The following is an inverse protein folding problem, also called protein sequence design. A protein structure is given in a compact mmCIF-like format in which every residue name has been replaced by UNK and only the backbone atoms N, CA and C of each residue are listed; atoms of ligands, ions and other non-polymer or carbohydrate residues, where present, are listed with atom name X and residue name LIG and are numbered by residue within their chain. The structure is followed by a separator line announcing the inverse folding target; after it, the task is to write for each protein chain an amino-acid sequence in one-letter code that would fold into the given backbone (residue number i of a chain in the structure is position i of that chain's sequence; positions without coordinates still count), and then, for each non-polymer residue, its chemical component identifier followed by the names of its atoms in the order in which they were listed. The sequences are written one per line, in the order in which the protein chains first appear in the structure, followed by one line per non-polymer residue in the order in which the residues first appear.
data_IF_084786039975
#
_entry.id   IF_084786039975
#
_cell.length_a   1.000
_cell.length_b   1.000
_cell.length_c   1.000
_cell.angle_alpha   90.00
_cell.angle_beta   90.00
_cell.angle_gamma   90.00
#
_symmetry.space_group_name_H-M   'P 1'
#
loop_
_entity.id
_entity.type
_entity.pdbx_description
1 polymer ?
#
# COMPACT_ATOMS: atom_id res chain seq x y z
N UNK A 1 -31.71 -0.63 -6.26
CA UNK A 1 -32.05 -1.15 -5.44
C UNK A 1 -33.75 -0.36 -4.90
N UNK A 2 -33.74 0.55 -4.40
CA UNK A 2 -35.15 1.66 -3.65
C UNK A 2 -36.03 1.21 -5.18
N UNK A 3 -35.81 1.81 -6.28
CA UNK A 3 -36.23 1.39 -7.35
C UNK A 3 -36.91 0.20 -7.47
N UNK A 4 -36.55 -1.08 -7.54
CA UNK A 4 -36.55 -2.65 -7.79
C UNK A 4 -37.39 -2.54 -6.59
N UNK A 5 -37.00 -2.08 -5.22
CA UNK A 5 -38.22 -2.74 -4.32
C UNK A 5 -39.56 -1.62 -4.48
N UNK A 6 -39.44 -0.25 -5.08
CA UNK A 6 -40.78 0.41 -5.04
C UNK A 6 -41.93 -0.07 -6.79
N UNK A 7 -40.68 -0.90 -7.52
CA UNK A 7 -41.44 -1.35 -8.76
C UNK A 7 -42.17 -2.70 -7.86
N UNK A 8 -42.06 -3.10 -7.21
CA UNK A 8 -42.50 -4.43 -6.17
C UNK A 8 -44.24 -3.86 -5.60
N UNK A 9 -44.24 -2.91 -5.40
CA UNK A 9 -45.53 -1.96 -4.66
C UNK A 9 -45.75 -2.40 -3.44
N UNK A 10 -46.56 -2.25 -2.71
CA UNK A 10 -47.06 -1.99 -1.33
C UNK A 10 -46.91 -3.54 -0.58
N UNK A 11 -47.14 -4.99 -1.67
CA UNK A 11 -47.15 -6.15 -1.09
C UNK A 11 -46.15 -6.83 -1.01
N UNK A 12 -45.04 -6.48 -1.29
CA UNK A 12 -43.69 -6.66 -0.97
C UNK A 12 -43.56 -7.18 0.44
N UNK A 13 -43.30 -8.27 0.98
CA UNK A 13 -43.08 -9.33 1.79
C UNK A 13 -41.77 -9.12 2.68
N UNK A 14 -41.13 -8.46 3.41
CA UNK A 14 -39.37 -8.33 3.80
C UNK A 14 -39.29 -9.72 3.75
N UNK A 15 -38.48 -10.27 3.41
CA UNK A 15 -37.50 -11.44 4.04
C UNK A 15 -37.33 -11.38 5.54
N UNK A 16 -37.59 -12.41 6.26
CA UNK A 16 -37.35 -12.61 7.62
C UNK A 16 -35.82 -12.72 8.03
N UNK A 17 -35.94 -12.21 9.04
CA UNK A 17 -34.15 -12.32 9.84
C UNK A 17 -33.59 -13.58 9.50
N UNK A 18 -34.47 -15.16 9.55
CA UNK A 18 -33.98 -15.70 9.68
C UNK A 18 -33.24 -16.31 7.93
N UNK A 19 -34.19 -15.83 7.32
CA UNK A 19 -34.34 -16.38 5.50
C UNK A 19 -32.80 -15.22 5.22
N UNK A 20 -32.58 -14.10 6.33
CA UNK A 20 -31.21 -13.59 5.66
C UNK A 20 -29.96 -14.13 5.96
N UNK A 21 -30.26 -14.63 7.55
CA UNK A 21 -28.96 -15.25 7.67
C UNK A 21 -28.85 -16.76 7.40
N UNK A 22 -29.75 -17.37 6.97
CA UNK A 22 -28.73 -18.81 6.35
C UNK A 22 -29.23 -18.65 5.05
N UNK A 23 -30.41 -18.47 4.47
CA UNK A 23 -30.61 -18.87 2.71
C UNK A 23 -30.09 -18.24 2.22
N UNK A 24 -29.98 -16.67 2.34
CA UNK A 24 -29.41 -15.52 1.10
C UNK A 24 -28.16 -15.72 1.87
N UNK A 25 -27.71 -16.02 3.29
CA UNK A 25 -26.44 -15.96 3.44
C UNK A 25 -25.58 -17.17 2.69
N UNK A 26 -26.15 -18.43 2.68
CA UNK A 26 -25.75 -19.30 1.74
C UNK A 26 -25.11 -19.20 0.30
N UNK A 27 -27.04 -18.20 0.20
CA UNK A 27 -26.64 -18.05 -1.55
C UNK A 27 -25.00 -17.52 -1.76
N UNK A 28 -25.25 -15.57 -1.01
CA UNK A 28 -24.17 -15.64 -1.18
C UNK A 28 -22.40 -15.51 -1.10
N UNK A 29 -22.83 -16.12 0.04
CA UNK A 29 -21.01 -17.42 0.07
C UNK A 29 -21.11 -18.31 -0.86
N UNK A 30 -22.08 -18.63 -1.47
CA UNK A 30 -22.06 -19.68 -2.55
C UNK A 30 -21.50 -18.95 -3.81
N UNK A 31 -22.34 -17.95 -4.09
CA UNK A 31 -21.93 -16.65 -5.33
C UNK A 31 -20.38 -16.32 -5.35
N UNK A 32 -20.07 -15.78 -4.00
CA UNK A 32 -18.51 -15.16 -3.70
C UNK A 32 -17.39 -16.19 -4.03
N UNK A 33 -17.69 -17.96 -3.48
CA UNK A 33 -17.39 -19.13 -3.96
C UNK A 33 -16.79 -19.22 -5.73
N UNK A 34 -18.09 -19.21 -6.06
CA UNK A 34 -18.23 -19.03 -7.70
C UNK A 34 -17.50 -17.86 -8.34
N UNK A 35 -17.38 -16.63 -7.93
CA UNK A 35 -16.10 -15.46 -7.85
C UNK A 35 -14.54 -15.86 -8.11
N UNK A 36 -14.67 -16.72 -6.74
CA UNK A 36 -13.03 -17.23 -6.88
C UNK A 36 -12.19 -18.06 -7.60
N UNK A 37 -12.82 -18.56 -8.84
CA UNK A 37 -12.60 -19.85 -9.96
C UNK A 37 -11.84 -18.72 -10.53
N UNK A 38 -12.02 -17.71 -11.25
CA UNK A 38 -11.47 -16.37 -12.35
C UNK A 38 -10.02 -16.44 -11.16
N UNK A 39 -9.94 -15.93 -10.26
CA UNK A 39 -8.64 -15.84 -9.22
C UNK A 39 -7.99 -17.35 -9.61
N UNK A 40 -8.46 -18.48 -8.88
CA UNK A 40 -7.74 -19.47 -8.84
C UNK A 40 -6.77 -19.75 -9.93
N UNK A 41 -7.58 -19.53 -11.29
CA UNK A 41 -6.89 -19.66 -12.73
C UNK A 41 -5.48 -18.70 -13.14
N UNK A 42 -5.75 -17.55 -12.55
CA UNK A 42 -5.17 -16.55 -12.68
C UNK A 42 -3.67 -17.11 -12.05
N UNK A 43 -4.23 -17.42 -10.66
CA UNK A 43 -2.78 -17.74 -9.43
C UNK A 43 -2.37 -18.84 -10.29
N UNK A 44 -3.05 -19.96 -10.96
CA UNK A 44 -2.48 -20.97 -11.84
C UNK A 44 -1.45 -20.49 -12.81
N UNK A 45 -1.96 -19.66 -13.19
CA UNK A 45 -1.37 -19.04 -14.78
C UNK A 45 0.20 -18.03 -14.14
N UNK A 46 0.17 -17.04 -13.23
CA UNK A 46 0.42 -15.96 -12.95
C UNK A 46 1.05 -16.22 -11.29
N UNK A 47 1.11 -16.87 -10.57
CA UNK A 47 1.07 -16.94 -9.38
C UNK A 47 0.16 -15.72 -8.78
N UNK A 48 0.47 -15.65 -6.97
CA UNK A 48 -0.16 -15.29 -6.54
C UNK A 48 0.84 -14.61 -4.90
N UNK A 49 0.54 -13.31 -4.46
CA UNK A 49 0.71 -13.05 -3.16
C UNK A 49 -0.61 -13.16 -2.48
N UNK A 50 0.22 -13.93 -1.46
CA UNK A 50 -0.41 -14.28 -0.24
C UNK A 50 0.10 -13.32 0.94
N UNK A 51 -1.11 -12.56 1.46
CA UNK A 51 -0.97 -10.89 2.31
C UNK A 51 -1.68 -11.70 3.67
N UNK A 52 -0.61 -11.19 5.02
CA UNK A 52 -1.53 -11.33 6.13
C UNK A 52 -1.56 -10.59 6.95
N UNK A 53 -1.94 -10.34 7.84
CA UNK A 53 -1.99 -8.78 8.78
C UNK A 53 -2.66 -9.14 9.72
N UNK A 54 -2.20 -8.86 11.26
CA UNK A 54 -2.76 -9.28 12.37
C UNK A 54 -3.19 -7.95 12.78
N UNK A 55 -4.79 -7.90 13.50
CA UNK A 55 -5.13 -6.68 14.07
C UNK A 55 -5.45 -7.46 15.46
N UNK A 56 -5.09 -6.05 16.50
CA UNK A 56 -5.66 -6.85 17.89
C UNK A 56 -6.57 -5.42 18.38
N UNK A 57 -8.05 -5.76 18.99
CA UNK A 57 -9.44 -4.98 18.77
C UNK A 57 -8.89 -4.22 20.29
N UNK A 58 -9.76 -3.24 20.92
CA UNK A 58 -9.91 -2.66 22.13
C UNK A 58 -10.47 -3.70 23.34
N UNK A 59 -10.97 -4.25 23.11
CA UNK A 59 -11.35 -6.07 23.86
C UNK A 59 -10.05 -7.24 24.02
N UNK A 60 -8.82 -6.76 23.17
CA UNK A 60 -7.80 -8.13 23.65
C UNK A 60 -8.56 -9.47 22.09
N UNK A 61 -9.06 -8.96 21.85
CA UNK A 61 -9.46 -9.79 20.88
C UNK A 61 -8.66 -9.69 19.29
N UNK A 62 -7.92 -11.03 19.33
CA UNK A 62 -6.60 -10.98 17.86
C UNK A 62 -7.14 -11.14 16.82
N UNK A 63 -6.84 -11.12 15.47
CA UNK A 63 -7.98 -11.22 14.30
C UNK A 63 -6.36 -11.19 13.29
N UNK A 64 -6.45 -12.47 12.89
CA UNK A 64 -5.37 -12.75 11.86
C UNK A 64 -5.88 -13.07 10.25
N UNK A 65 -5.64 -11.73 9.34
CA UNK A 65 -6.22 -11.71 8.20
C UNK A 65 -5.58 -12.77 7.18
N UNK A 66 -6.11 -13.49 6.42
CA UNK A 66 -5.65 -13.74 4.95
C UNK A 66 -6.25 -13.52 3.37
N UNK A 67 -5.73 -12.77 2.34
CA UNK A 67 -5.85 -12.59 1.60
C UNK A 67 -5.16 -12.84 0.64
N UNK A 68 -5.82 -13.05 -0.35
CA UNK A 68 -4.96 -13.71 -2.06
C UNK A 68 -4.48 -12.40 -2.99
N UNK A 69 -3.72 -11.90 -3.80
CA UNK A 69 -3.40 -10.72 -4.38
C UNK A 69 -3.13 -11.29 -5.91
N UNK A 70 -3.51 -11.36 -6.95
CA UNK A 70 -2.96 -11.97 -8.07
C UNK A 70 -3.06 -10.46 -9.24
N UNK A 71 -3.12 -10.23 -10.36
CA UNK A 71 -3.52 -9.60 -11.57
C UNK A 71 -4.98 -8.96 -11.91
N UNK A 72 -5.90 -9.81 -11.48
CA UNK A 72 -7.18 -9.73 -11.47
C UNK A 72 -7.91 -8.95 -10.68
N UNK A 73 -6.99 -8.98 -8.85
CA UNK A 73 -7.69 -8.36 -8.00
C UNK A 73 -6.82 -9.39 -6.49
N UNK A 74 -7.53 -8.41 -5.09
CA UNK A 74 -7.91 -8.78 -4.20
C UNK A 74 -8.68 -10.00 -3.99
N UNK A 75 -8.65 -11.27 -3.46
CA UNK A 75 -9.54 -12.10 -3.17
C UNK A 75 -9.56 -11.93 -0.61
N UNK A 76 -10.41 -12.02 -0.19
CA UNK A 76 -10.42 -12.45 1.02
C UNK A 76 -10.83 -14.16 1.45
N UNK A 77 -9.95 -15.02 1.67
CA UNK A 77 -9.63 -15.82 2.28
C UNK A 77 -10.25 -16.31 3.32
N UNK A 78 -9.94 -16.19 4.03
CA UNK A 78 -10.22 -16.20 5.69
C UNK A 78 -9.83 -15.51 6.59
N UNK A 79 -9.95 -15.29 7.94
CA UNK A 79 -9.71 -14.96 9.08
C UNK A 79 -9.80 -15.91 10.24
N UNK A 80 -8.69 -15.79 10.94
CA UNK A 80 -7.99 -16.73 12.11
C UNK A 80 -8.51 -16.39 13.67
N UNK A 81 -9.32 -16.10 14.24
CA UNK A 81 -8.88 -15.91 15.76
C UNK A 81 -7.82 -16.38 16.91
N UNK A 82 -7.07 -15.68 16.72
CA UNK A 82 -5.84 -16.06 17.93
C UNK A 82 -5.83 -15.15 19.07
N UNK A 83 -7.42 -14.98 19.41
CA UNK A 83 -7.08 -14.29 20.67
C UNK A 83 -6.74 -14.96 21.69
N UNK A 84 -6.68 -16.43 21.94
CA UNK A 84 -6.84 -17.35 22.93
C UNK A 84 -4.86 -18.01 22.68
N UNK A 85 -4.13 -17.25 21.54
CA UNK A 85 -2.94 -18.03 21.14
C UNK A 85 -1.72 -16.78 21.43
N UNK A 86 -0.67 -17.20 21.96
CA UNK A 86 0.25 -16.56 21.85
C UNK A 86 0.80 -16.46 20.43
N UNK A 87 1.33 -14.70 20.31
CA UNK A 87 1.57 -14.73 18.82
C UNK A 87 3.28 -14.77 18.63
N UNK A 88 3.66 -16.10 18.76
CA UNK A 88 5.09 -16.46 18.23
C UNK A 88 5.35 -16.70 17.42
N UNK A 89 6.08 -16.86 16.69
CA UNK A 89 6.46 -16.88 15.25
C UNK A 89 6.45 -17.99 14.57
N UNK A 90 6.55 -19.38 15.50
CA UNK A 90 6.15 -20.21 15.22
C UNK A 90 5.00 -20.75 14.69
N UNK A 91 3.76 -19.88 15.50
CA UNK A 91 2.49 -20.36 15.29
C UNK A 91 1.79 -19.03 14.05
N UNK A 92 2.49 -18.37 14.10
CA UNK A 92 2.00 -17.65 12.73
C UNK A 92 2.80 -18.08 11.70
N UNK A 93 4.10 -18.88 12.06
CA UNK A 93 4.13 -19.81 10.34
C UNK A 93 3.63 -20.91 10.31
N UNK A 94 2.68 -21.69 11.17
CA UNK A 94 2.27 -22.65 10.74
C UNK A 94 0.51 -22.44 10.13
N UNK A 95 0.35 -21.18 10.58
CA UNK A 95 -1.10 -20.61 9.87
C UNK A 95 -0.81 -20.05 8.20
N UNK A 96 0.39 -19.61 7.87
CA UNK A 96 1.16 -18.87 6.67
C UNK A 96 1.38 -20.35 5.78
N UNK A 97 1.76 -21.09 6.65
CA UNK A 97 2.33 -22.05 5.58
C UNK A 97 1.32 -23.01 5.39
N UNK A 98 -0.15 -23.23 6.51
CA UNK A 98 -1.02 -23.63 5.65
C UNK A 98 -1.90 -23.16 4.89
N UNK A 99 -1.70 -21.79 4.98
CA UNK A 99 -2.27 -21.10 4.03
C UNK A 99 -1.97 -21.46 2.73
N UNK A 100 -0.15 -21.16 2.31
CA UNK A 100 0.14 -22.10 1.25
C UNK A 100 0.12 -23.25 0.87
N UNK A 101 -0.35 -23.99 1.49
CA UNK A 101 -0.61 -25.57 0.96
C UNK A 101 -2.23 -25.14 0.73
N UNK A 102 -3.09 -24.91 0.78
CA UNK A 102 -4.44 -24.60 0.73
C UNK A 102 -4.55 -23.83 -0.72
N UNK A 103 -3.55 -23.11 -1.10
CA UNK A 103 -3.69 -22.43 -2.17
C UNK A 103 -2.68 -23.20 -3.67
N UNK A 104 -1.79 -24.14 -3.06
CA UNK A 104 -0.74 -24.75 -3.82
C UNK A 104 0.65 -23.71 -3.39
N UNK A 105 1.42 -24.36 -3.49
CA UNK A 105 3.15 -23.59 -3.49
C UNK A 105 3.10 -23.33 -4.89
N UNK A 106 2.85 -24.04 -5.45
CA UNK A 106 3.23 -23.23 -6.70
C UNK A 106 2.94 -22.61 -7.76
N UNK A 107 1.76 -21.91 -6.71
CA UNK A 107 1.05 -20.68 -7.11
C UNK A 107 1.25 -19.33 -6.34
N UNK A 108 2.13 -19.44 -5.19
CA UNK A 108 2.56 -18.38 -4.06
C UNK A 108 3.75 -18.11 -4.86
N UNK A 109 4.00 -17.10 -5.13
CA UNK A 109 5.58 -16.07 -5.39
C UNK A 109 5.81 -16.02 -4.10
N UNK A 110 4.96 -14.94 -3.28
CA UNK A 110 5.68 -14.29 -2.27
C UNK A 110 4.38 -14.64 -1.62
N UNK A 111 4.80 -14.17 0.33
CA UNK A 111 3.87 -14.48 1.34
C UNK A 111 4.63 -12.83 1.88
N UNK A 112 3.13 -11.50 2.03
CA UNK A 112 3.41 -10.27 2.45
C UNK A 112 3.09 -10.20 3.95
N UNK A 113 3.73 -9.67 4.91
CA UNK A 113 3.18 -9.82 6.34
C UNK A 113 3.49 -8.30 6.42
N UNK A 114 3.50 -7.89 7.99
CA UNK A 114 3.91 -6.74 8.70
C UNK A 114 5.82 -7.09 9.31
N UNK A 115 6.11 -5.82 9.66
CA UNK A 115 7.15 -6.11 10.14
C UNK A 115 7.60 -6.67 11.38
N UNK A 116 6.45 -6.37 12.11
CA UNK A 116 6.57 -7.12 13.45
C UNK A 116 7.42 -8.52 13.63
N UNK A 117 8.30 -8.56 14.75
CA UNK A 117 9.33 -9.73 15.12
C UNK A 117 8.66 -11.06 14.78
N UNK A 118 7.84 -10.84 15.38
CA UNK A 118 7.22 -12.37 15.52
C UNK A 118 7.15 -13.00 13.87
N UNK A 119 6.29 -11.72 13.05
CA UNK A 119 5.97 -12.18 11.45
C UNK A 119 7.55 -12.47 10.75
N UNK A 120 8.71 -11.44 11.50
CA UNK A 120 9.48 -11.56 10.44
C UNK A 120 10.32 -12.72 10.63
N UNK A 121 10.17 -13.60 12.05
CA UNK A 121 10.34 -14.99 12.43
C UNK A 121 9.80 -16.30 11.76
N UNK A 122 8.17 -15.64 11.45
CA UNK A 122 7.71 -17.00 10.27
C UNK A 122 8.15 -16.30 9.29
N UNK A 123 8.27 -15.68 8.63
CA UNK A 123 8.43 -15.66 7.03
C UNK A 123 9.91 -16.23 6.77
N UNK A 124 10.85 -15.75 7.94
CA UNK A 124 12.04 -16.40 7.55
C UNK A 124 12.17 -17.82 7.56
N UNK A 125 11.38 -19.06 9.08
CA UNK A 125 10.66 -20.24 8.78
C UNK A 125 9.97 -20.32 7.43
N UNK A 126 9.20 -19.77 6.90
CA UNK A 126 8.54 -20.03 5.40
C UNK A 126 9.90 -20.08 4.53
N UNK A 127 10.40 -19.35 4.27
CA UNK A 127 11.43 -19.12 2.88
C UNK A 127 12.65 -20.27 3.40
N UNK A 128 12.74 -20.63 4.49
CA UNK A 128 13.63 -21.53 4.99
C UNK A 128 12.70 -22.97 4.44
N UNK A 129 11.23 -23.37 4.62
CA UNK A 129 10.91 -24.44 4.31
C UNK A 129 10.58 -24.24 2.70
N UNK A 130 10.29 -24.11 2.38
CA UNK A 130 9.81 -23.21 0.92
C UNK A 130 10.70 -22.76 -0.13
N UNK A 131 11.82 -23.37 -0.39
CA UNK A 131 12.54 -22.14 -1.49
C UNK A 131 12.58 -21.73 -2.05
N UNK A 132 11.36 -21.79 -2.79
CA UNK A 132 11.02 -21.45 -4.75
C UNK A 132 9.58 -20.57 -4.06
N UNK A 133 9.34 -19.78 -2.99
CA UNK A 133 8.87 -18.36 -2.55
C UNK A 133 9.77 -17.73 -2.00
N UNK A 134 9.15 -16.29 -1.79
CA UNK A 134 9.71 -15.11 -0.89
C UNK A 134 8.83 -14.87 0.22
N UNK A 135 9.53 -14.54 1.32
CA UNK A 135 8.88 -13.47 2.41
C UNK A 135 9.26 -11.84 2.09
N UNK A 136 8.07 -11.42 1.82
CA UNK A 136 8.60 -9.64 1.65
C UNK A 136 7.84 -8.74 2.61
N UNK A 137 8.46 -8.08 3.50
CA UNK A 137 7.96 -6.89 4.13
C UNK A 137 6.62 -6.14 3.62
N UNK A 138 5.78 -5.66 4.24
CA UNK A 138 4.90 -4.60 3.66
C UNK A 138 5.56 -3.17 3.88
N UNK A 139 5.43 -2.76 2.10
CA UNK A 139 6.56 -1.66 1.68
C UNK A 139 5.56 -0.60 2.46
N UNK A 140 3.54 -0.43 2.48
CA UNK A 140 3.49 0.81 2.82
C UNK A 140 3.69 0.53 4.39
N UNK A 141 4.06 -0.28 5.14
CA UNK A 141 3.86 -0.10 6.37
C UNK A 141 5.74 0.04 6.62
N UNK A 142 6.71 -0.07 5.66
CA UNK A 142 8.15 0.26 5.51
C UNK A 142 8.00 1.99 5.10
N UNK A 143 7.24 1.99 4.34
CA UNK A 143 6.80 3.76 4.01
C UNK A 143 6.43 4.58 5.06
N UNK A 144 5.91 4.03 5.75
CA UNK A 144 4.94 4.64 6.78
C UNK A 144 5.98 4.75 7.78
N UNK A 145 6.77 4.18 8.20
CA UNK A 145 8.42 3.45 9.31
C UNK A 145 9.08 4.70 8.93
N UNK A 146 9.57 4.84 7.87
CA UNK A 146 10.47 5.80 7.16
C UNK A 146 9.66 7.39 7.19
N UNK A 147 8.24 7.46 7.16
CA UNK A 147 7.97 8.82 7.61
C UNK A 147 8.09 9.10 8.70
N UNK A 148 7.32 8.23 9.98
CA UNK A 148 7.73 8.45 11.13
C UNK A 148 8.91 8.60 11.62
N UNK A 149 10.09 8.07 11.05
CA UNK A 149 11.57 8.31 11.48
C UNK A 149 11.70 10.14 11.07
N UNK A 150 11.27 10.45 9.69
CA UNK A 150 11.41 11.76 8.96
C UNK A 150 10.55 12.49 10.39
N UNK A 151 9.83 12.32 10.64
CA UNK A 151 8.65 12.60 11.71
C UNK A 151 9.31 12.86 13.20
N UNK A 152 10.62 12.35 13.36
CA UNK A 152 11.05 12.76 14.43
C UNK A 152 12.03 13.75 14.73
N UNK A 153 12.44 14.35 13.54
CA UNK A 153 13.41 15.53 13.52
C UNK A 153 12.44 16.56 14.09
N UNK A 154 13.60 17.23 14.59
CA UNK A 154 12.96 17.90 15.75
C UNK A 154 12.17 19.53 15.49
N UNK A 155 12.72 19.53 14.18
CA UNK A 155 11.74 20.62 13.57
C UNK A 155 10.63 20.26 13.01
N UNK A 156 10.90 18.97 11.64
CA UNK A 156 9.39 18.23 11.86
C UNK A 156 8.58 17.68 12.63
N UNK A 157 8.72 17.42 14.07
CA UNK A 157 8.04 17.29 14.81
C UNK A 157 7.28 18.14 15.41
N UNK A 158 8.03 19.26 15.31
CA UNK A 158 7.24 20.92 16.06
C UNK A 158 6.34 21.30 14.85
N UNK A 159 6.54 20.74 13.62
CA UNK A 159 5.70 21.28 12.50
C UNK A 159 4.76 20.60 12.79
N UNK A 160 4.59 19.36 12.85
CA UNK A 160 3.73 18.62 13.19
C UNK A 160 2.59 18.30 13.74
N UNK A 161 3.38 18.91 15.42
CA UNK A 161 2.34 19.14 16.34
C UNK A 161 1.91 20.61 15.86
N UNK A 162 2.14 21.02 15.74
CA UNK A 162 1.59 22.50 15.31
C UNK A 162 0.17 22.43 14.18
N UNK A 163 0.82 21.85 13.19
CA UNK A 163 -0.18 21.27 12.42
C UNK A 163 -1.54 20.47 12.52
N UNK A 164 -1.43 19.78 13.75
CA UNK A 164 -2.36 18.66 14.21
C UNK A 164 -3.22 19.88 15.06
N UNK A 165 -2.37 20.35 15.80
CA UNK A 165 -3.26 21.30 16.94
C UNK A 165 -4.09 22.50 16.58
N UNK A 166 -3.70 22.55 15.16
CA UNK A 166 -4.25 23.66 14.14
C UNK A 166 -5.77 22.96 13.88
N UNK A 167 -5.61 22.03 12.86
CA UNK A 167 -6.69 21.20 12.41
C UNK A 167 -7.51 20.90 13.54
N UNK A 168 -7.01 20.25 14.91
CA UNK A 168 -7.70 19.66 16.05
C UNK A 168 -8.36 21.02 16.23
N UNK A 169 -8.26 22.40 16.67
CA UNK A 169 -8.73 23.18 17.21
C UNK A 169 -9.60 23.65 15.88
N UNK A 170 -9.74 23.42 14.71
CA UNK A 170 -10.66 24.37 13.92
C UNK A 170 -11.93 23.14 13.83
N UNK A 171 -11.54 22.10 14.05
CA UNK A 171 -12.54 20.92 13.82
C UNK A 171 -13.48 20.48 14.86
N UNK A 172 -12.73 20.77 16.20
CA UNK A 172 -13.55 20.51 17.70
C UNK A 172 -14.18 21.81 17.92
N UNK A 173 -14.64 22.57 16.87
CA UNK A 173 -14.95 24.19 17.12
C UNK A 173 -16.16 24.34 16.33
N UNK A 174 -17.12 23.97 15.96
CA UNK A 174 -18.32 24.22 15.01
C UNK A 174 -18.62 25.73 14.70
N UNK A 175 -17.84 26.35 15.14
CA UNK A 175 -18.21 27.89 14.86
C UNK A 175 -16.73 28.19 14.10
N UNK A 176 -15.92 27.90 14.60
CA UNK A 176 -14.65 27.89 13.51
C UNK A 176 -14.31 27.17 12.18
N UNK A 177 -15.20 25.52 12.67
CA UNK A 177 -15.35 25.10 11.19
C UNK A 177 -16.09 25.50 9.99
N UNK A 178 -17.13 26.08 10.20
CA UNK A 178 -17.93 26.80 9.84
C UNK A 178 -17.00 28.35 8.63
N UNK A 179 -16.57 29.02 9.65
CA UNK A 179 -15.91 29.60 9.22
C UNK A 179 -14.59 29.72 8.06
N UNK A 180 -14.07 28.52 8.56
CA UNK A 180 -13.27 27.80 7.31
C UNK A 180 -13.41 27.53 6.50
N UNK A 181 -14.85 26.59 6.02
CA UNK A 181 -15.59 26.25 5.19
C UNK A 181 -15.71 27.31 4.23
N UNK A 182 -16.31 28.68 4.90
CA UNK A 182 -16.77 29.91 4.31
C UNK A 182 -15.54 30.36 3.45
N UNK A 183 -15.01 30.46 4.13
CA UNK A 183 -13.46 30.82 3.23
C UNK A 183 -12.75 29.72 2.41
N UNK A 184 -12.88 28.49 2.37
CA UNK A 184 -12.57 27.66 1.37
C UNK A 184 -13.16 27.23 0.69
N UNK A 185 -14.70 27.79 0.33
CA UNK A 185 -15.44 27.41 -0.99
C UNK A 185 -15.64 25.66 -0.39
N UNK A 186 -16.29 25.39 1.23
CA UNK A 186 -16.92 24.18 1.76
C UNK A 186 -15.48 23.15 1.49
N UNK A 187 -14.49 23.34 0.92
CA UNK A 187 -13.42 22.24 0.76
C UNK A 187 -12.46 22.48 2.26
N UNK A 188 -12.56 20.74 2.73
CA UNK A 188 -12.39 19.92 3.92
C UNK A 188 -10.98 19.90 4.06
N UNK A 189 -10.18 20.45 5.07
CA UNK A 189 -8.82 19.91 5.82
C UNK A 189 -9.33 18.74 5.61
N UNK A 190 -8.30 17.80 5.67
CA UNK A 190 -7.98 16.44 5.55
C UNK A 190 -7.82 15.98 7.53
N UNK A 191 -8.70 15.31 7.88
CA UNK A 191 -9.06 14.89 8.47
C UNK A 191 -7.87 13.94 9.22
N UNK A 192 -7.03 13.58 10.97
CA UNK A 192 -6.90 12.61 11.41
C UNK A 192 -7.40 11.25 11.42
N UNK A 193 -7.15 10.39 11.02
CA UNK A 193 -7.24 8.83 11.05
C UNK A 193 -6.05 8.61 11.48
N UNK A 194 -6.47 7.64 12.87
CA UNK A 194 -5.62 7.05 13.99
C UNK A 194 -4.54 6.20 13.37
N UNK A 195 -5.14 5.49 11.91
CA UNK A 195 -3.87 4.19 12.06
C UNK A 195 -2.68 4.44 10.82
N UNK A 196 -2.43 5.87 10.62
CA UNK A 196 -1.29 5.73 9.97
C UNK A 196 -0.36 7.08 10.08
N UNK A 197 0.58 6.92 9.90
CA UNK A 197 1.79 8.37 10.31
C UNK A 197 1.60 9.37 9.06
N UNK A 198 1.44 8.93 7.55
CA UNK A 198 1.37 9.24 6.71
C UNK A 198 0.35 10.35 6.52
N UNK A 199 -0.78 10.50 7.91
CA UNK A 199 -2.23 11.38 7.97
C UNK A 199 -1.55 12.69 8.24
N UNK A 200 -0.46 12.59 9.10
CA UNK A 200 0.27 13.92 9.52
C UNK A 200 0.33 14.95 8.45
N UNK A 201 1.27 14.04 7.92
CA UNK A 201 1.66 14.68 6.60
C UNK A 201 0.63 15.34 5.36
N UNK A 202 -0.66 14.53 5.37
CA UNK A 202 -1.56 14.95 4.62
C UNK A 202 -2.07 15.95 5.12
N UNK A 203 -2.32 16.12 6.80
CA UNK A 203 -3.21 16.89 7.47
C UNK A 203 -2.08 18.63 6.78
N UNK A 204 -0.99 18.62 7.14
CA UNK A 204 0.19 19.20 6.68
C UNK A 204 -0.40 20.11 5.13
N UNK A 205 -0.24 19.12 4.46
CA UNK A 205 -0.16 19.10 2.51
C UNK A 205 -1.64 20.00 2.59
N UNK A 206 -2.56 19.99 2.82
CA UNK A 206 -3.94 20.30 3.02
C UNK A 206 -3.68 21.89 3.87
N UNK A 207 -3.58 22.16 5.06
CA UNK A 207 -2.92 22.94 5.57
C UNK A 207 -2.51 24.06 4.86
N UNK A 208 -1.25 23.24 3.94
CA UNK A 208 -0.59 24.46 3.45
C UNK A 208 -1.08 24.85 1.64
N UNK A 209 -2.09 24.04 1.10
CA UNK A 209 -3.16 24.19 0.34
C UNK A 209 -4.21 25.63 0.05
N UNK A 210 -4.52 25.75 1.37
CA UNK A 210 -5.43 26.70 2.25
C UNK A 210 -4.81 27.42 2.86
N UNK A 211 -3.31 27.53 2.74
CA UNK A 211 -2.78 28.99 3.37
C UNK A 211 -3.01 30.60 3.53
N UNK A 212 -3.69 30.53 2.00
CA UNK A 212 -4.33 32.07 2.01
C UNK A 212 -5.77 32.41 2.48
N UNK A 213 -6.50 31.31 2.56
CA UNK A 213 -7.60 31.05 3.00
C UNK A 213 -7.43 31.20 4.57
N UNK A 214 -6.78 30.30 5.25
CA UNK A 214 -6.73 30.19 6.80
C UNK A 214 -6.23 31.46 7.32
N UNK A 215 -5.38 32.15 6.25
CA UNK A 215 -4.53 33.57 7.09
C UNK A 215 -5.82 34.85 6.79
N UNK A 216 -6.79 34.36 5.21
CA UNK A 216 -7.73 35.58 5.61
C UNK A 216 -8.51 35.62 6.42
N UNK A 217 -9.07 34.00 6.85
CA UNK A 217 -10.00 33.16 7.67
C UNK A 217 -9.49 33.85 9.44
N UNK A 218 -8.58 34.01 9.76
CA UNK A 218 -7.73 34.74 10.75
C UNK A 218 -7.29 36.07 10.86
N UNK A 219 -7.50 36.80 9.85
CA UNK A 219 -7.64 38.72 9.98
C UNK A 219 -8.76 39.01 9.52
N UNK A 220 -10.14 38.04 9.48
CA UNK A 220 -11.38 38.29 9.14
C UNK A 220 -12.18 39.21 10.43
N UNK A 221 -13.21 40.00 10.21
CA UNK A 221 -14.05 40.60 11.01
C UNK A 221 -14.49 39.48 12.16
N UNK A 222 -15.07 38.52 11.58
CA UNK A 222 -15.57 37.28 11.57
C UNK A 222 -15.01 36.73 12.95
N UNK A 223 -13.37 36.42 12.49
CA UNK A 223 -12.83 36.20 14.23
C UNK A 223 -12.18 36.83 15.20
N UNK A 224 -11.77 38.14 14.85
CA UNK A 224 -11.44 39.38 15.65
C UNK A 224 -12.41 39.40 16.37
N UNK A 225 -13.77 39.68 16.20
CA UNK A 225 -14.74 40.12 16.87
C UNK A 225 -15.59 38.96 18.09
N UNK A 226 -15.01 37.02 17.14
CA UNK A 226 -15.34 36.28 18.00
C UNK A 226 -15.05 36.14 19.54
N UNK A 227 -15.17 35.32 20.32
CA UNK A 227 -15.11 34.71 21.78
C UNK A 227 -13.75 34.27 21.62
N UNK A 228 -13.10 33.42 20.57
CA UNK A 228 -12.19 32.50 20.60
C UNK A 228 -10.78 33.60 20.03
N UNK A 229 -11.19 34.92 19.52
CA UNK A 229 -9.89 35.41 19.29
C UNK A 229 -9.60 36.33 20.35
N UNK A 230 -10.23 36.39 21.76
CA UNK A 230 -10.17 36.91 22.63
C UNK A 230 -9.66 35.80 24.18
N UNK A 231 -9.72 34.46 23.84
CA UNK A 231 -8.85 33.23 24.42
C UNK A 231 -7.90 33.01 24.28
N UNK A 232 -6.94 33.26 25.44
CA UNK A 232 -5.22 33.19 25.26
C UNK A 232 -4.92 31.43 24.71
N UNK A 233 -5.31 30.43 24.94
CA UNK A 233 -5.31 29.35 24.35
C UNK A 233 -5.82 29.36 23.00
N UNK A 234 -6.83 29.71 22.83
CA UNK A 234 -7.15 29.48 21.20
C UNK A 234 -6.76 30.85 20.15
N UNK A 235 -6.33 31.79 21.06
CA UNK A 235 -5.18 32.54 19.93
C UNK A 235 -3.98 32.16 19.18
N UNK A 236 -3.57 31.12 19.61
CA UNK A 236 -2.57 30.32 19.37
C UNK A 236 -2.76 29.90 17.99
N UNK A 237 -3.56 29.31 17.68
CA UNK A 237 -4.02 29.07 16.15
C UNK A 237 -3.67 29.63 15.20
N UNK A 238 -4.37 31.24 15.79
CA UNK A 238 -4.21 32.49 14.28
C UNK A 238 -2.82 33.05 14.69
N UNK A 239 -2.14 32.61 16.06
CA UNK A 239 -0.69 33.07 16.04
C UNK A 239 0.45 32.23 15.45
N UNK A 240 0.16 31.04 14.98
CA UNK A 240 0.44 29.52 13.97
C UNK A 240 0.77 30.03 13.20
N UNK A 241 -0.78 30.46 12.37
CA UNK A 241 -0.70 30.77 11.32
C UNK A 241 -0.19 32.14 10.38
N UNK A 242 -0.23 32.97 11.12
CA UNK A 242 0.36 34.24 10.93
C UNK A 242 2.00 33.98 11.04
N UNK A 243 2.67 33.21 11.66
CA UNK A 243 3.87 33.01 11.55
C UNK A 243 5.03 32.54 11.06
N UNK A 244 5.89 33.40 10.39
CA UNK A 244 6.45 32.95 9.04
C UNK A 244 7.35 31.80 8.71
N UNK A 245 8.07 31.30 10.35
CA UNK A 245 8.61 30.44 10.72
C UNK A 245 7.51 28.96 10.69
N UNK A 246 6.80 28.97 11.03
CA UNK A 246 5.78 27.99 10.26
C UNK A 246 5.50 27.62 9.35
N UNK A 247 5.24 28.41 8.01
CA UNK A 247 5.19 28.15 6.81
C UNK A 247 6.69 27.82 6.42
N UNK A 248 7.60 28.36 6.49
CA UNK A 248 9.05 28.16 6.33
C UNK A 248 8.87 26.36 6.49
N UNK A 249 8.37 25.73 7.92
CA UNK A 249 9.33 24.39 8.45
C UNK A 249 8.02 23.60 7.71
N UNK A 250 6.49 24.32 7.18
CA UNK A 250 5.83 23.50 6.29
C UNK A 250 6.32 23.36 5.30
N UNK A 251 6.90 23.89 4.27
CA UNK A 251 7.33 23.61 3.16
C UNK A 251 8.92 23.03 3.40
N UNK A 252 9.47 22.99 4.43
CA UNK A 252 10.66 22.01 4.68
C UNK A 252 10.09 20.57 4.52
N UNK A 253 8.80 20.54 5.48
CA UNK A 253 8.63 19.38 5.71
C UNK A 253 7.80 18.45 4.55
N UNK A 254 7.00 19.12 3.57
CA UNK A 254 6.53 18.82 2.31
C UNK A 254 7.85 18.47 1.29
N UNK A 255 8.62 19.52 1.66
CA UNK A 255 9.82 18.63 0.65
C UNK A 255 10.56 17.63 0.85
N UNK A 256 10.74 17.11 2.24
CA UNK A 256 11.10 15.78 2.90
C UNK A 256 10.49 14.53 2.42
N UNK A 257 9.11 14.79 3.34
CA UNK A 257 8.24 14.27 3.04
C UNK A 257 6.91 13.41 1.66
N UNK A 258 6.48 14.45 0.92
CA UNK A 258 5.89 14.49 0.48
C UNK A 258 6.50 13.57 -1.25
N UNK A 259 7.83 13.84 -1.22
CA UNK A 259 7.21 12.36 -2.53
C UNK A 259 7.37 11.04 -2.02
N UNK A 260 7.81 10.83 -0.77
CA UNK A 260 8.02 9.46 -0.38
C UNK A 260 5.92 9.02 -0.08
N UNK A 261 5.09 10.06 0.43
CA UNK A 261 4.12 9.86 0.57
C UNK A 261 3.05 9.39 -0.88
N UNK A 262 3.94 9.71 -2.24
CA UNK A 262 3.23 9.38 -3.21
C UNK A 262 3.87 7.88 -3.28
N UNK A 263 4.98 7.57 -2.87
CA UNK A 263 5.19 6.00 -2.89
C UNK A 263 4.36 5.10 -2.19
N UNK A 264 3.88 5.48 -0.96
CA UNK A 264 2.98 5.20 -0.09
C UNK A 264 1.97 4.82 -1.10
N UNK A 265 1.22 5.93 -1.46
CA UNK A 265 -0.03 5.47 -2.03
C UNK A 265 0.11 4.77 -3.41
N UNK A 266 1.35 4.86 -4.04
CA UNK A 266 1.52 3.79 -5.44
C UNK A 266 1.36 2.31 -4.61
N UNK A 267 2.28 1.93 -3.70
CA UNK A 267 2.18 0.89 -2.87
C UNK A 267 0.91 0.22 -2.66
N UNK A 268 0.67 1.54 -1.73
CA UNK A 268 -0.89 1.01 -1.05
C UNK A 268 -2.26 0.74 -1.51
N UNK A 269 -1.83 0.81 -3.27
CA UNK A 269 -2.99 0.76 -4.38
C UNK A 269 -3.31 -0.44 -4.38
N UNK A 270 -4.69 -0.76 -5.81
CA UNK A 270 -4.79 -1.86 -5.80
C UNK A 270 -4.05 -2.74 -7.17
N UNK A 271 -3.65 -1.56 -7.96
CA UNK A 271 -2.43 -2.45 -8.96
C UNK A 271 -1.33 -2.81 -8.42
N UNK A 272 -0.69 -3.64 -9.42
CA UNK A 272 0.35 -4.28 -8.90
C UNK A 272 1.65 -3.48 -8.82
N UNK A 273 2.50 -3.09 -8.17
CA UNK A 273 3.47 -2.49 -7.71
C UNK A 273 4.93 -2.66 -7.65
N UNK A 274 4.77 -4.02 -7.73
CA UNK A 274 6.04 -4.55 -7.50
C UNK A 274 7.39 -3.99 -8.78
N UNK A 275 6.68 -3.44 -10.26
CA UNK A 275 7.22 -3.29 -11.30
C UNK A 275 7.42 -1.99 -11.21
N UNK A 276 7.39 -1.01 -10.31
CA UNK A 276 7.60 0.40 -10.10
C UNK A 276 8.34 0.97 -8.59
N UNK A 277 7.80 -0.08 -7.68
CA UNK A 277 8.92 0.47 -6.34
C UNK A 277 10.33 1.12 -6.76
N UNK A 278 10.88 0.16 -7.10
CA UNK A 278 12.11 0.62 -7.36
C UNK A 278 12.38 2.35 -7.92
N UNK A 279 12.10 2.27 -8.74
CA UNK A 279 12.04 3.28 -9.57
C UNK A 279 11.40 4.68 -8.48
N UNK A 280 10.27 3.82 -8.00
CA UNK A 280 9.55 5.47 -7.19
C UNK A 280 10.04 6.02 -6.05
N UNK A 281 11.35 4.87 -5.79
CA UNK A 281 11.78 5.10 -4.23
C UNK A 281 13.24 6.16 -4.81
N UNK A 282 13.69 5.39 -5.97
CA UNK A 282 15.02 6.60 -6.52
C UNK A 282 14.30 7.86 -6.94
N UNK A 283 13.25 8.17 -7.83
CA UNK A 283 12.60 9.46 -7.91
C UNK A 283 12.33 10.01 -6.91
N UNK A 284 12.08 9.77 -5.52
CA UNK A 284 11.69 10.31 -4.26
C UNK A 284 12.57 10.78 -3.69
N UNK A 285 14.34 9.83 -3.69
CA UNK A 285 15.04 10.58 -3.17
C UNK A 285 15.32 11.89 -4.77
N UNK A 286 15.59 12.12 -5.48
CA UNK A 286 15.83 12.73 -6.34
C UNK A 286 14.81 14.17 -6.27
N UNK A 287 13.68 14.05 -5.89
CA UNK A 287 12.32 15.06 -5.66
C UNK A 287 12.81 15.82 -4.67
N UNK A 288 13.39 14.85 -3.27
CA UNK A 288 13.92 15.23 -2.27
C UNK A 288 15.15 16.47 -2.28
N UNK A 289 15.91 15.91 -2.75
CA UNK A 289 17.29 16.78 -3.02
C UNK A 289 17.42 17.59 -4.42
N UNK A 290 16.30 17.55 -5.37
CA UNK A 290 16.08 18.83 -6.25
C UNK A 290 14.76 19.40 -5.23
N UNK A 291 14.29 19.54 -4.31
CA UNK A 291 13.27 20.12 -3.95
C UNK A 291 14.26 21.06 -2.91
N UNK A 292 15.26 20.44 -2.19
CA UNK A 292 16.43 21.10 -1.27
C UNK A 292 17.51 22.07 -2.33
N UNK A 293 17.21 22.38 -3.86
CA UNK A 293 18.37 22.99 -4.41
C UNK A 293 19.55 22.14 -4.61
N UNK A 294 19.64 20.89 -4.07
CA UNK A 294 20.81 20.26 -3.83
C UNK A 294 21.41 20.65 -2.51
N UNK A 295 20.85 21.07 -2.01
CA UNK A 295 21.57 21.44 -0.33
C UNK A 295 21.61 20.48 0.31
N UNK A 296 22.92 19.83 0.15
CA UNK A 296 22.93 18.54 0.90
C UNK A 296 22.68 18.36 2.22
N UNK A 297 23.15 19.06 3.46
CA UNK A 297 22.99 19.46 4.91
C UNK A 297 22.04 19.16 4.99
N UNK A 298 20.72 19.32 3.78
CA UNK A 298 19.36 19.54 4.11
C UNK A 298 18.43 18.24 3.89
N UNK A 299 19.19 17.85 2.69
CA UNK A 299 18.33 16.54 2.26
C UNK A 299 19.18 15.19 2.80
N UNK A 300 20.30 15.00 2.86
CA UNK A 300 21.18 13.88 3.34
C UNK A 300 20.93 13.29 4.48
N UNK A 301 20.43 13.72 5.52
CA UNK A 301 19.92 13.31 6.99
C UNK A 301 18.57 12.50 6.60
N UNK A 302 17.51 13.06 5.40
CA UNK A 302 16.22 12.48 5.19
C UNK A 302 16.91 11.05 4.29
N UNK A 303 17.65 10.92 3.65
CA UNK A 303 18.19 10.42 2.38
C UNK A 303 18.63 9.08 3.79
N UNK A 304 19.46 9.72 4.88
CA UNK A 304 20.12 8.49 5.46
C UNK A 304 19.02 7.65 6.10
N UNK A 305 17.90 7.88 6.28
CA UNK A 305 16.62 7.58 7.18
C UNK A 305 15.83 6.89 5.97
N UNK A 306 15.73 7.16 4.63
CA UNK A 306 15.36 5.81 4.16
C UNK A 306 15.87 4.90 3.51
N UNK A 307 17.62 5.25 3.34
CA UNK A 307 18.32 4.16 3.15
C UNK A 307 18.51 3.39 4.34
N UNK A 308 18.73 3.52 5.05
CA UNK A 308 18.62 2.76 6.53
C UNK A 308 17.19 1.79 6.06
N UNK A 309 16.03 2.38 5.67
CA UNK A 309 15.20 1.30 6.02
C UNK A 309 14.78 0.63 4.58
N UNK A 310 15.50 0.93 3.47
CA UNK A 310 15.80 0.11 2.40
C UNK A 310 16.52 -0.87 2.50
N UNK A 311 17.59 -0.95 2.91
CA UNK A 311 18.56 -1.94 2.98
C UNK A 311 18.27 -2.77 4.08
N UNK A 312 17.67 -2.64 4.87
CA UNK A 312 17.41 -3.50 6.30
C UNK A 312 16.27 -3.96 6.31
N UNK A 313 14.94 -3.19 5.82
CA UNK A 313 13.78 -3.82 5.72
C UNK A 313 12.68 -3.67 4.89
N UNK A 314 12.90 -2.78 3.60
CA UNK A 314 11.92 -3.14 2.84
C UNK A 314 12.58 -3.39 1.19
N UNK A 315 14.06 -3.31 0.82
CA UNK A 315 14.15 -3.93 -0.21
C UNK A 315 14.11 -5.30 -0.42
N UNK A 316 14.17 -5.84 -1.31
CA UNK A 316 14.08 -7.64 -1.62
C UNK A 316 14.16 -7.84 -3.34
N UNK A 317 15.11 -8.62 -3.57
CA UNK A 317 15.52 -9.21 -5.14
C UNK A 317 14.33 -8.87 -6.18
N UNK A 318 13.16 -9.16 -5.71
CA UNK A 318 11.98 -8.82 -6.33
C UNK A 318 11.44 -7.79 -6.73
N UNK A 319 11.95 -6.63 -6.11
CA UNK A 319 11.83 -4.85 -6.30
C UNK A 319 12.87 -4.95 -7.22
N UNK A 320 14.17 -5.01 -7.16
CA UNK A 320 15.15 -4.87 -8.70
C UNK A 320 14.45 -5.56 -9.83
N UNK A 321 14.17 -7.41 -9.85
CA UNK A 321 13.66 -8.06 -10.90
C UNK A 321 12.48 -7.33 -11.13
N UNK A 322 11.59 -6.71 -10.82
CA UNK A 322 10.52 -5.59 -11.11
C UNK A 322 10.86 -4.52 -11.64
N UNK A 323 11.99 -4.40 -11.28
CA UNK A 323 12.26 -2.82 -12.22
C UNK A 323 12.73 -2.80 -13.61
N UNK A 324 13.76 -3.77 -13.16
CA UNK A 324 14.50 -4.42 -14.81
C UNK A 324 13.04 -4.66 -15.73
N UNK A 325 12.05 -5.66 -15.52
CA UNK A 325 11.06 -6.35 -16.07
C UNK A 325 10.29 -5.60 -16.69
N UNK A 326 9.93 -4.48 -16.11
CA UNK A 326 8.91 -3.14 -16.33
C UNK A 326 10.07 -2.48 -17.88
N UNK A 327 8.73 -2.98 -19.42
CA UNK A 327 9.37 -2.34 -20.32
C UNK A 327 9.08 -0.63 -20.38
N UNK A 328 8.34 -0.15 -19.93
CA UNK A 328 7.74 1.57 -19.62
C UNK A 328 9.50 1.55 -18.93
N UNK A 329 10.00 1.32 -17.97
CA UNK A 329 11.13 1.97 -17.36
C UNK A 329 12.63 1.16 -17.57
N UNK A 330 12.47 -0.39 -17.90
CA UNK A 330 13.71 -0.66 -18.83
C UNK A 330 14.43 0.24 -19.99
N UNK A 331 13.33 0.28 -20.95
CA UNK A 331 14.07 0.52 -21.99
C UNK A 331 13.96 1.81 -22.08
N UNK A 332 13.44 3.00 -21.25
CA UNK A 332 13.87 4.45 -21.58
C UNK A 332 15.56 4.47 -20.36
N UNK A 333 15.73 3.62 -19.50
CA UNK A 333 16.95 4.02 -18.80
C UNK A 333 17.73 2.66 -18.97
N UNK A 334 17.61 2.36 -19.85
CA UNK A 334 18.68 0.77 -20.20
C UNK A 334 20.29 0.96 -19.67
N UNK A 335 20.53 1.41 -20.08
CA UNK A 335 22.05 1.56 -19.82
C UNK A 335 22.50 1.59 -18.09
N UNK A 336 21.40 2.65 -17.77
CA UNK A 336 21.72 2.91 -16.26
C UNK A 336 21.51 1.37 -15.09
N UNK A 337 20.04 1.28 -15.50
CA UNK A 337 19.71 -0.32 -15.21
C UNK A 337 20.64 -1.57 -15.35
N UNK A 338 20.72 -2.01 -16.44
CA UNK A 338 21.94 -3.14 -16.47
C UNK A 338 23.32 -3.29 -16.06
N UNK A 339 23.54 -1.41 -15.86
CA UNK A 339 25.24 -1.34 -15.22
C UNK A 339 24.62 -1.38 -13.90
N UNK A 340 23.57 -1.25 -12.97
CA UNK A 340 23.23 -0.88 -11.54
C UNK A 340 23.74 -2.54 -11.17
N UNK A 341 24.65 -2.43 -10.08
CA UNK A 341 24.56 -4.25 -9.25
C UNK A 341 23.87 -4.17 -8.58
N UNK A 342 22.92 -3.83 -8.48
CA UNK A 342 21.88 -3.94 -6.89
C UNK A 342 20.80 -4.80 -7.78
N UNK A 343 20.46 -3.68 -9.55
CA UNK A 343 19.19 -4.45 -10.10
C UNK A 343 19.66 -5.83 -10.67
N UNK A 344 20.92 -5.76 -11.39
CA UNK A 344 21.49 -7.37 -11.36
C UNK A 344 21.48 -8.24 -10.59
N UNK A 345 22.32 -8.36 -9.66
CA UNK A 345 21.88 -9.09 -8.62
C UNK A 345 20.67 -9.58 -8.17
N UNK A 346 19.64 -8.68 -8.01
CA UNK A 346 18.26 -8.77 -7.69
C UNK A 346 17.62 -9.52 -8.46
N UNK A 347 17.62 -9.24 -10.15
CA UNK A 347 16.91 -10.12 -11.28
C UNK A 347 17.94 -11.89 -10.86
N UNK A 348 18.87 -11.71 -11.46
CA UNK A 348 19.62 -13.13 -11.03
C UNK A 348 18.94 -13.92 -10.03
N UNK A 349 19.22 -13.40 -8.75
CA UNK A 349 18.37 -14.11 -7.46
C UNK A 349 17.40 -14.61 -7.65
N UNK A 350 16.53 -13.26 -8.38
CA UNK A 350 14.42 -14.49 -8.76
C UNK A 350 14.74 -14.79 -9.83
N UNK A 351 15.71 -14.71 -10.15
CA UNK A 351 16.05 -16.45 -12.03
C UNK A 351 16.17 -17.65 -11.37
N UNK A 352 17.23 -17.83 -10.02
CA UNK A 352 17.68 -19.00 -9.59
C UNK A 352 16.72 -19.16 -8.81
N UNK A 353 15.68 -18.52 -7.76
CA UNK A 353 14.82 -18.81 -6.88
C UNK A 353 13.81 -19.70 -7.66
N UNK A 354 12.59 -19.08 -8.62
CA UNK A 354 11.67 -18.85 -9.50
C UNK A 354 11.52 -19.54 -10.71
N UNK A 355 12.78 -20.21 -10.71
CA UNK A 355 12.76 -21.20 -12.05
C UNK A 355 13.95 -22.12 -11.33
N UNK A 356 13.18 -23.35 -11.22
CA UNK A 356 14.07 -24.48 -10.41
C UNK A 356 14.94 -25.26 -11.15
N UNK A 357 14.74 -25.34 -12.63
CA UNK A 357 15.38 -26.22 -13.50
C UNK A 357 16.30 -25.24 -14.44
N UNK A 358 18.19 -25.84 -14.10
CA UNK A 358 18.96 -24.71 -14.68
C UNK A 358 19.06 -24.54 -16.19
N UNK A 359 18.41 -25.84 -16.85
CA UNK A 359 18.02 -25.30 -17.95
C UNK A 359 17.36 -24.38 -18.42
N UNK A 360 16.40 -23.99 -17.90
CA UNK A 360 15.44 -23.33 -17.89
C UNK A 360 16.15 -22.01 -17.93
N UNK A 361 17.13 -21.98 -16.70
CA UNK A 361 17.47 -20.20 -16.49
C UNK A 361 18.69 -19.69 -17.17
N UNK A 362 19.06 -20.54 -17.96
CA UNK A 362 19.89 -20.83 -18.99
C UNK A 362 19.48 -20.20 -20.11
N UNK A 363 18.30 -20.74 -20.53
CA UNK A 363 17.31 -20.64 -21.31
C UNK A 363 16.50 -19.33 -21.42
N UNK A 364 16.39 -19.03 -20.18
CA UNK A 364 16.14 -17.43 -19.50
C UNK A 364 16.75 -16.22 -19.93
N UNK A 365 18.30 -16.77 -19.35
CA UNK A 365 19.23 -15.92 -20.26
C UNK A 365 19.64 -15.13 -21.34
N UNK A 366 18.86 -16.16 -22.20
CA UNK A 366 19.43 -15.98 -23.48
C UNK A 366 17.99 -15.44 -23.74
N UNK A 367 16.82 -15.47 -23.31
CA UNK A 367 15.39 -14.79 -23.33
C UNK A 367 15.69 -13.52 -22.91
N UNK A 368 16.30 -13.01 -21.91
CA UNK A 368 16.67 -11.62 -21.64
C UNK A 368 17.47 -10.91 -22.26
N UNK A 369 18.45 -11.85 -23.52
CA UNK A 369 19.42 -11.40 -24.64
C UNK A 369 18.40 -10.25 -25.66
N UNK A 370 17.05 -11.03 -26.05
CA UNK A 370 16.29 -10.76 -26.63
C UNK A 370 15.16 -9.54 -26.45
N UNK A 371 15.17 -9.33 -24.94
CA UNK A 371 14.18 -8.13 -24.57
C UNK A 371 15.39 -6.90 -24.65
N UNK A 372 16.70 -7.33 -24.06
CA UNK A 372 16.85 -6.05 -23.81
C UNK A 372 17.22 -5.49 -25.33
N UNK A 373 17.97 -6.50 -26.42
CA UNK A 373 17.85 -5.80 -27.74
C UNK A 373 16.70 -5.60 -28.63
N UNK A 374 15.47 -5.67 -27.87
CA UNK A 374 14.35 -5.38 -27.93
C UNK A 374 14.16 -6.26 -29.49
N UNK A 375 14.43 -7.70 -29.76
CA UNK A 375 14.48 -8.44 -31.04
C UNK A 375 12.83 -8.99 -31.15
N UNK A 376 12.47 -10.15 -32.07
CA UNK A 376 11.41 -10.46 -32.24
C UNK A 376 9.93 -9.62 -32.00
N UNK A 377 9.31 -9.95 -31.15
CA UNK A 377 7.89 -9.37 -31.23
C UNK A 377 8.30 -8.06 -30.04
N UNK A 378 9.81 -7.96 -29.72
CA UNK A 378 9.50 -6.60 -28.41
C UNK A 378 9.94 -5.62 -29.76
N UNK A 379 10.08 -5.57 -31.06
CA UNK A 379 10.87 -4.57 -31.85
C UNK A 379 9.54 -3.59 -33.15
N UNK A 380 8.48 -4.50 -32.94
CA UNK A 380 7.55 -4.12 -33.52
C UNK A 380 7.12 -2.82 -32.79
N UNK A 381 6.41 -2.02 -34.12
CA UNK A 381 6.05 -0.92 -33.64
C UNK A 381 5.01 -0.39 -32.62
N UNK A 382 4.07 -1.64 -32.59
CA UNK A 382 2.44 -1.76 -31.40
C UNK A 382 3.08 -1.82 -30.00
N UNK A 383 4.61 -2.93 -29.99
CA UNK A 383 5.32 -3.49 -28.97
C UNK A 383 6.13 -1.77 -28.36
N UNK A 384 6.72 -1.06 -28.59
CA UNK A 384 7.18 -0.03 -28.43
C UNK A 384 6.36 1.26 -27.67
N UNK A 385 5.52 1.67 -28.70
CA UNK A 385 4.41 2.39 -28.66
C UNK A 385 3.43 2.06 -27.09
N UNK A 386 3.19 1.11 -26.88
CA UNK A 386 2.43 0.51 -25.85
C UNK A 386 3.43 0.34 -24.24
N UNK A 387 4.54 0.06 -24.54
CA UNK A 387 5.05 0.02 -23.24
C UNK A 387 4.46 0.90 -22.17
N UNK A 388 4.08 1.97 -22.27
CA UNK A 388 3.70 2.89 -21.14
C UNK A 388 2.30 2.81 -21.06
N UNK A 389 1.37 2.31 -22.15
CA UNK A 389 0.13 2.62 -22.05
C UNK A 389 -0.12 1.07 -20.93
N UNK A 390 0.34 0.15 -21.83
CA UNK A 390 -0.02 -1.45 -20.77
C UNK A 390 0.28 -1.34 -19.69
N UNK A 391 -0.22 -2.73 -18.75
CA UNK A 391 0.60 -2.80 -17.49
C UNK A 391 1.46 -3.87 -18.01
N UNK A 392 2.55 -3.57 -16.89
CA UNK A 392 3.90 -4.54 -17.81
C UNK A 392 3.56 -6.00 -17.79
N UNK A 393 2.46 -6.29 -16.96
CA UNK A 393 2.44 -8.13 -17.16
C UNK A 393 1.53 -8.12 -18.19
N UNK A 394 0.56 -7.20 -18.73
CA UNK A 394 -0.01 -7.21 -19.75
C UNK A 394 0.78 -7.19 -21.00
N UNK A 395 1.40 -6.19 -21.37
CA UNK A 395 2.43 -6.16 -22.14
C UNK A 395 3.04 -7.43 -22.07
N UNK A 396 3.51 -8.01 -21.35
CA UNK A 396 4.13 -9.35 -21.40
C UNK A 396 3.92 -10.20 -21.88
N UNK A 397 2.50 -10.64 -21.30
CA UNK A 397 1.57 -11.02 -22.29
C UNK A 397 1.14 -11.47 -23.58
N UNK A 398 1.20 -10.34 -24.00
CA UNK A 398 1.17 -10.04 -25.54
C UNK A 398 2.42 -9.99 -26.57
N UNK A 399 3.47 -9.29 -25.94
CA UNK A 399 4.79 -9.41 -26.41
C UNK A 399 5.81 -10.35 -26.07
N UNK A 400 5.92 -10.85 -25.10
CA UNK A 400 6.99 -12.22 -24.85
C UNK A 400 7.33 -13.04 -25.51
N UNK A 401 6.35 -13.58 -26.61
CA UNK A 401 5.94 -14.63 -27.38
C UNK A 401 6.94 -15.46 -27.54
N UNK A 402 7.98 -14.94 -27.89
CA UNK A 402 9.33 -14.96 -28.40
C UNK A 402 10.45 -15.73 -27.05
N UNK A 403 9.65 -15.27 -25.95
CA UNK A 403 10.99 -15.27 -24.44
C UNK A 403 9.84 -16.07 -23.89
N UNK A 404 9.30 -17.48 -24.25
CA UNK A 404 7.82 -17.90 -23.11
C UNK A 404 8.75 -18.05 -21.66
N UNK A 405 9.91 -18.60 -21.10
CA UNK A 405 10.49 -18.63 -19.99
C UNK A 405 10.23 -17.33 -19.30
N UNK A 406 10.98 -16.57 -20.10
CA UNK A 406 11.47 -14.83 -19.10
C UNK A 406 9.58 -14.25 -19.59
N UNK A 407 9.28 -14.54 -19.84
CA UNK A 407 7.29 -14.16 -19.80
C UNK A 407 6.78 -14.84 -18.99
N UNK A 408 6.82 -15.79 -18.56
CA UNK A 408 6.68 -16.62 -17.19
C UNK A 408 6.77 -15.63 -16.19
N UNK A 409 7.76 -15.61 -15.98
CA UNK A 409 9.09 -14.77 -14.95
C UNK A 409 8.21 -13.78 -14.67
N UNK A 410 8.30 -13.13 -15.75
CA UNK A 410 7.88 -10.84 -16.02
C UNK A 410 6.22 -11.14 -15.52
N UNK A 411 5.19 -12.05 -15.72
CA UNK A 411 4.50 -12.25 -15.61
C UNK A 411 3.82 -12.69 -14.34
N UNK A 412 4.64 -13.33 -13.83
CA UNK A 412 4.82 -14.00 -12.03
C UNK A 412 5.03 -12.52 -11.32
N UNK A 413 6.42 -11.95 -11.64
CA UNK A 413 6.62 -10.89 -11.07
C UNK A 413 6.32 -9.33 -11.03
N UNK A 414 5.28 -8.90 -12.00
CA UNK A 414 4.82 -7.80 -12.21
C UNK A 414 3.76 -8.08 -12.23
N UNK A 415 3.05 -8.71 -11.41
CA UNK A 415 1.86 -9.33 -10.91
C UNK A 415 1.17 -9.03 -9.55
N UNK A 416 2.14 -8.75 -8.62
CA UNK A 416 2.13 -9.07 -7.14
C UNK A 416 2.17 -7.78 -6.57
N UNK A 417 2.00 -7.74 -5.88
CA UNK A 417 1.38 -6.54 -4.19
C UNK A 417 3.11 -6.38 -3.86
N UNK A 418 3.24 -4.98 -3.03
CA UNK A 418 4.20 -4.50 -2.25
C UNK A 418 3.42 -4.65 -0.96
N UNK A 419 1.75 -4.52 -0.41
CA UNK A 419 1.57 -4.04 0.39
C UNK A 419 0.56 -5.30 0.62
N UNK A 420 0.68 -5.09 2.58
CA UNK A 420 -0.07 -6.43 2.85
C UNK A 420 -1.56 -5.12 3.88
N UNK A 421 -1.86 -3.86 3.31
CA UNK A 421 -2.61 -2.92 3.72
C UNK A 421 -3.69 -3.39 3.08
N UNK A 422 -4.09 -4.29 1.92
CA UNK A 422 -5.56 -4.84 1.82
C UNK A 422 -6.18 -5.52 3.20
N UNK A 423 -5.68 -5.79 3.95
CA UNK A 423 -5.54 -6.26 5.33
C UNK A 423 -6.38 -5.55 5.87
N UNK A 424 -5.80 -4.54 6.45
CA UNK A 424 -6.22 -3.59 6.93
C UNK A 424 -7.27 -2.65 6.64
N UNK A 425 -8.01 -2.56 5.26
CA UNK A 425 -9.34 -1.92 4.17
C UNK A 425 -10.72 -2.69 5.52
N UNK A 426 -10.26 -3.95 5.74
CA UNK A 426 -11.82 -4.90 5.99
C UNK A 426 -11.72 -4.79 7.76
N UNK A 427 -11.14 -3.90 8.03
CA UNK A 427 -11.31 -3.96 9.90
C UNK A 427 -12.22 -3.48 10.17
N UNK A 428 -12.56 -1.88 9.62
CA UNK A 428 -13.71 -1.53 9.70
C UNK A 428 -14.61 -1.87 9.91
N UNK A 429 -15.04 -3.17 8.66
CA UNK A 429 -15.89 -3.84 8.15
C UNK A 429 -16.03 -5.13 9.15
N UNK A 430 -15.35 -5.14 9.94
CA UNK A 430 -15.42 -6.57 10.65
C UNK A 430 -15.56 -6.21 11.97
N UNK A 431 -14.67 -4.67 12.57
CA UNK A 431 -15.55 -4.36 14.19
C UNK A 431 -16.82 -3.94 14.13
N UNK A 432 -17.48 -3.69 13.18
CA UNK A 432 -19.34 -3.39 13.01
C UNK A 432 -19.60 -4.50 12.92
N UNK A 433 -19.43 -5.85 11.98
CA UNK A 433 -19.83 -7.17 12.36
C UNK A 433 -19.67 -7.81 13.79
N UNK A 434 -18.27 -7.96 14.55
CA UNK A 434 -17.74 -8.62 15.45
C UNK A 434 -18.31 -7.51 17.12
N UNK A 435 -19.03 -6.45 16.94
CA UNK A 435 -19.31 -5.80 17.91
C UNK A 435 -20.75 -5.96 17.97
N UNK A 436 -20.92 -5.90 16.89
CA UNK A 436 -22.72 -6.13 16.47
C UNK A 436 -23.29 -7.89 16.76
N UNK A 437 -22.38 -8.55 17.08
CA UNK A 437 -22.88 -10.27 16.64
C UNK A 437 -23.54 -10.59 15.98
N UNK A 438 -23.35 -9.95 14.86
CA UNK A 438 -24.73 -10.18 13.56
C UNK A 438 -24.46 -11.49 12.57
N UNK A 439 -22.92 -12.42 12.91
CA UNK A 439 -22.51 -13.48 11.92
C UNK A 439 -22.32 -14.40 12.35
N UNK A 440 -21.51 -14.66 13.85
CA UNK A 440 -20.64 -15.38 13.96
C UNK A 440 -20.79 -16.19 14.43
N UNK A 441 -21.84 -17.06 14.74
CA UNK A 441 -22.15 -18.46 14.80
C UNK A 441 -22.21 -19.53 13.55
N UNK A 442 -21.85 -18.49 12.29
CA UNK A 442 -22.03 -20.44 11.21
C UNK A 442 -20.95 -20.16 9.95
N UNK A 443 -19.90 -18.91 10.47
CA UNK A 443 -18.54 -19.22 9.27
C UNK A 443 -17.75 -20.17 10.27
N UNK A 444 -17.75 -20.82 11.13
CA UNK A 444 -16.40 -21.78 11.90
C UNK A 444 -17.22 -22.87 12.40
N UNK A 445 -18.30 -23.41 11.72
CA UNK A 445 -18.66 -24.57 11.33
C UNK A 445 -19.05 -25.90 10.29
N UNK A 446 -18.16 -26.10 9.66
CA UNK A 446 -18.16 -27.16 8.64
C UNK A 446 -17.32 -27.48 7.71
#
# INVERSE_FOLDING_TARGET
MLEAVGQFGPGLIPHSYHEARVTYLKKEVQYTKNLMGDHEVEWKRNGCSLMSDGWTDKRDRTLINFLVHSSVGTLFMEFIDASSCIKTGEKIFQLLDGMVEKIGEENVVQVVTDNASNYVLAGKLLEAKRPHLYWTPCAAHCLDLILEDIGKIEQVKRCLRKAVALSGFIYNHLYVLNMMREFTNQHELVRPAVTRFATSFLILASIHRNKANLRKMFISEKWTTSKWAKDPNRKRAAETVMMPSFWNSVVYTLKASGPLVRVLRLVDGDKPAMGYIYEAMDRAKEAIKSGFNGNEAKYRPIWEIVDKRWDCQLHRPLHAAGYYLNPSLFYDNKERIMQDPEVMDGLIKVIERLIPSIDDQVQCSIELELYNEAKGMFSSNVAIRTRGVKTPAAWWSLYGVNAPILRKLAMRVLSLTCSASGCERNWSVFEHVSENNLVFPLLVED
#
